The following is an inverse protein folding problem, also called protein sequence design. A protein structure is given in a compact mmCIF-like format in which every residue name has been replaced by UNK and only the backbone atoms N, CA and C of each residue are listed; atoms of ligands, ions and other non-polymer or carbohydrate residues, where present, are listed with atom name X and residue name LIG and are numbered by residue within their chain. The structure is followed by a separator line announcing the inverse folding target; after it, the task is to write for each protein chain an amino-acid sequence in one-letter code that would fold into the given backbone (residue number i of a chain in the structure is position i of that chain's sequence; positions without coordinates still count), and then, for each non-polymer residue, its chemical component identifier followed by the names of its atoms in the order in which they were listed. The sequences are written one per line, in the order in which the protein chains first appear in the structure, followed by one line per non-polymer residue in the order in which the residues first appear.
data_IF_249337799512
#
_entry.id   IF_249337799512
#
_cell.length_a   1.000
_cell.length_b   1.000
_cell.length_c   1.000
_cell.angle_alpha   90.00
_cell.angle_beta   90.00
_cell.angle_gamma   90.00
#
_symmetry.space_group_name_H-M   'P 1'
#
loop_
_entity.id
_entity.type
_entity.pdbx_description
1 polymer ?
#
# COMPACT_ATOMS: atom_id res chain seq x y z
N UNK A 1 -72.74 -44.77 -5.96
CA UNK A 1 -71.55 -45.32 -5.96
C UNK A 1 -70.98 -44.42 -7.31
N UNK A 2 -69.74 -43.44 -7.52
CA UNK A 2 -69.09 -42.91 -6.72
C UNK A 2 -67.92 -42.63 -7.14
N UNK A 3 -67.60 -41.39 -7.06
CA UNK A 3 -66.51 -40.33 -7.74
C UNK A 3 -66.28 -40.20 -8.93
N UNK A 4 -66.09 -38.88 -8.64
CA UNK A 4 -65.36 -37.57 -9.62
C UNK A 4 -64.05 -37.76 -9.35
N UNK A 5 -63.30 -37.84 -10.72
CA UNK A 5 -61.79 -36.88 -9.98
C UNK A 5 -61.17 -36.53 -10.95
N UNK A 6 -61.53 -34.92 -10.84
CA UNK A 6 -61.09 -33.96 -11.36
C UNK A 6 -59.65 -33.34 -10.84
N UNK A 7 -58.63 -34.02 -11.67
CA UNK A 7 -56.62 -33.80 -11.53
C UNK A 7 -56.49 -32.20 -11.70
N UNK A 8 -56.01 -31.18 -10.63
CA UNK A 8 -55.63 -30.11 -10.53
C UNK A 8 -55.14 -29.75 -11.74
N UNK A 9 -55.38 -28.72 -13.00
CA UNK A 9 -54.86 -28.29 -13.60
C UNK A 9 -53.44 -27.12 -12.82
N UNK A 10 -52.74 -27.53 -12.74
CA UNK A 10 -51.38 -26.69 -11.74
C UNK A 10 -51.05 -25.87 -13.34
N UNK A 11 -51.00 -24.52 -13.06
CA UNK A 11 -50.46 -23.60 -13.84
C UNK A 11 -49.17 -24.12 -14.72
N UNK A 12 -49.00 -24.37 -15.71
CA UNK A 12 -47.09 -24.69 -15.90
C UNK A 12 -46.52 -23.32 -16.48
N UNK A 13 -47.26 -22.10 -16.24
CA UNK A 13 -46.93 -20.80 -16.35
C UNK A 13 -46.31 -20.58 -15.11
N UNK A 14 -46.54 -20.64 -14.08
CA UNK A 14 -45.93 -20.03 -12.43
C UNK A 14 -44.77 -20.71 -12.28
N UNK A 15 -44.29 -22.10 -12.63
CA UNK A 15 -43.20 -22.87 -12.29
C UNK A 15 -42.42 -22.45 -13.17
N UNK A 16 -42.59 -21.93 -14.10
CA UNK A 16 -42.04 -20.72 -15.46
C UNK A 16 -41.45 -19.48 -14.63
N UNK A 17 -42.20 -19.02 -14.53
CA UNK A 17 -41.95 -17.51 -13.52
C UNK A 17 -40.86 -17.73 -12.27
N UNK A 18 -41.60 -18.83 -11.55
CA UNK A 18 -40.94 -19.27 -10.81
C UNK A 18 -39.27 -19.30 -10.39
N UNK A 19 -38.97 -19.99 -11.76
CA UNK A 19 -37.48 -20.65 -12.29
C UNK A 19 -36.95 -19.36 -12.89
N UNK A 20 -37.67 -18.29 -13.52
CA UNK A 20 -37.05 -17.51 -13.79
C UNK A 20 -36.52 -16.47 -12.82
N UNK A 21 -37.32 -16.10 -11.78
CA UNK A 21 -36.84 -15.45 -10.47
C UNK A 21 -35.83 -15.63 -9.73
N UNK A 22 -35.55 -17.12 -9.59
CA UNK A 22 -34.69 -17.91 -8.89
C UNK A 22 -33.60 -17.98 -9.64
N UNK A 23 -33.13 -18.07 -10.72
CA UNK A 23 -32.26 -17.55 -12.01
C UNK A 23 -31.72 -15.88 -11.79
N UNK A 24 -32.78 -15.39 -11.99
CA UNK A 24 -32.29 -13.83 -11.68
C UNK A 24 -31.78 -13.47 -10.33
N UNK A 25 -32.44 -13.81 -9.25
CA UNK A 25 -31.72 -14.18 -8.23
C UNK A 25 -30.20 -14.47 -7.73
N UNK A 26 -30.30 -15.79 -8.66
CA UNK A 26 -29.02 -16.17 -8.68
C UNK A 26 -27.83 -15.02 -9.40
N UNK A 27 -28.54 -14.91 -10.66
CA UNK A 27 -27.77 -14.03 -11.50
C UNK A 27 -27.34 -12.61 -10.59
N UNK A 28 -28.51 -12.30 -9.98
CA UNK A 28 -28.59 -10.92 -9.53
C UNK A 28 -27.31 -11.25 -8.01
N UNK A 29 -27.11 -12.33 -7.28
CA UNK A 29 -26.66 -12.26 -6.12
C UNK A 29 -24.95 -12.62 -6.73
N UNK A 30 -24.98 -12.97 -7.85
CA UNK A 30 -23.60 -13.32 -8.50
C UNK A 30 -22.74 -11.95 -9.15
N UNK A 31 -24.03 -11.55 -9.81
CA UNK A 31 -23.63 -9.43 -9.56
C UNK A 31 -22.86 -9.25 -8.72
N UNK A 32 -23.84 -9.07 -7.58
CA UNK A 32 -23.56 -8.44 -6.28
C UNK A 32 -22.50 -8.87 -5.49
N UNK A 33 -22.08 -10.48 -6.05
CA UNK A 33 -20.87 -10.48 -5.15
C UNK A 33 -19.80 -10.60 -5.85
N UNK A 34 -19.60 -10.43 -6.83
CA UNK A 34 -18.47 -9.70 -7.98
C UNK A 34 -18.00 -8.60 -8.07
N UNK A 35 -19.36 -7.39 -7.67
CA UNK A 35 -18.68 -6.24 -6.90
C UNK A 35 -18.41 -5.84 -6.00
N UNK A 36 -19.29 -6.40 -4.84
CA UNK A 36 -17.73 -6.56 -3.62
C UNK A 36 -17.10 -6.72 -3.76
N UNK A 37 -16.32 -7.87 -4.58
CA UNK A 37 -15.52 -8.35 -4.52
C UNK A 37 -14.23 -7.31 -5.43
N UNK A 38 -15.00 -6.81 -6.03
CA UNK A 38 -14.01 -5.27 -7.03
C UNK A 38 -13.66 -4.30 -5.91
N UNK A 39 -14.55 -4.38 -5.27
CA UNK A 39 -14.45 -3.44 -3.53
C UNK A 39 -13.11 -3.60 -3.03
N UNK A 40 -13.74 -4.92 -2.10
CA UNK A 40 -12.48 -5.23 -1.59
C UNK A 40 -10.62 -5.44 -2.42
N UNK A 41 -11.26 -5.38 -3.48
CA UNK A 41 -9.80 -5.65 -4.02
C UNK A 41 -8.91 -4.55 -4.22
N UNK A 42 -9.63 -2.96 -4.85
CA UNK A 42 -9.37 -1.96 -4.54
C UNK A 42 -8.90 -1.41 -3.36
N UNK A 43 -9.58 -1.84 -2.16
CA UNK A 43 -9.25 -1.21 -0.66
C UNK A 43 -8.24 -1.98 -0.46
N UNK A 44 -7.73 -3.46 -0.53
CA UNK A 44 -6.91 -4.06 -0.42
C UNK A 44 -5.64 -3.75 -0.99
N UNK A 45 -5.52 -3.29 -2.30
CA UNK A 45 -4.71 -2.27 -3.01
C UNK A 45 -4.18 -1.25 -2.14
N UNK A 46 -5.47 -0.30 -2.23
CA UNK A 46 -4.71 0.99 -1.18
C UNK A 46 -4.52 0.85 0.07
N UNK A 47 -5.36 0.01 1.16
CA UNK A 47 -4.43 -0.11 2.27
C UNK A 47 -3.12 -0.65 2.19
N UNK A 48 -3.08 -2.18 1.85
CA UNK A 48 -1.98 -2.83 1.43
C UNK A 48 -0.89 -2.71 2.78
N UNK A 49 0.31 -2.98 2.47
CA UNK A 49 1.45 -2.43 3.05
C UNK A 49 1.71 -0.94 3.22
N UNK A 50 1.06 -0.21 2.74
CA UNK A 50 1.45 1.31 2.43
C UNK A 50 1.02 1.86 3.50
N UNK A 51 -0.26 2.21 4.25
CA UNK A 51 -0.75 2.18 5.68
C UNK A 51 -0.09 2.38 6.58
N UNK A 52 1.21 1.37 6.63
CA UNK A 52 2.10 1.25 7.86
C UNK A 52 2.70 2.90 7.80
N UNK A 53 3.16 3.62 6.61
CA UNK A 53 3.73 4.64 6.70
C UNK A 53 3.09 5.95 6.66
N UNK A 54 1.81 5.47 6.69
CA UNK A 54 0.77 6.87 7.13
C UNK A 54 0.98 7.56 8.28
N UNK A 55 1.10 6.94 9.81
CA UNK A 55 1.24 7.83 10.78
C UNK A 55 2.89 8.52 10.66
N UNK A 56 3.43 8.07 10.42
CA UNK A 56 4.72 8.60 9.87
C UNK A 56 5.14 9.57 8.95
N UNK A 57 4.28 9.78 7.83
CA UNK A 57 3.83 10.49 7.05
C UNK A 57 3.40 12.43 7.90
N UNK A 58 2.31 12.03 9.38
CA UNK A 58 1.75 12.82 9.85
C UNK A 58 2.66 13.43 10.64
N UNK A 59 3.66 12.55 11.29
CA UNK A 59 5.04 13.47 12.00
C UNK A 59 5.73 14.37 10.87
N UNK A 60 6.11 13.28 9.79
CA UNK A 60 7.13 15.01 8.76
C UNK A 60 5.98 15.67 8.37
N UNK A 61 4.70 15.74 8.23
CA UNK A 61 3.59 16.64 7.98
C UNK A 61 3.34 18.02 8.74
N UNK A 62 3.45 17.48 10.75
CA UNK A 62 2.47 17.97 11.17
C UNK A 62 1.19 17.46 11.16
N UNK A 63 0.22 17.04 12.16
CA UNK A 63 -0.76 16.27 12.19
C UNK A 63 -1.63 16.87 11.30
N UNK A 64 -2.34 18.56 11.59
CA UNK A 64 -3.74 18.86 10.69
C UNK A 64 -3.44 18.99 9.16
N UNK A 65 -2.37 19.12 9.21
CA UNK A 65 -1.68 19.53 7.13
C UNK A 65 -1.64 18.35 6.96
N UNK A 66 -1.10 16.72 7.34
CA UNK A 66 -1.05 15.73 6.93
C UNK A 66 -2.38 14.99 7.22
N UNK A 67 -3.45 15.69 7.93
CA UNK A 67 -4.81 14.66 7.38
C UNK A 67 -5.42 15.63 6.30
N UNK A 68 -5.33 16.94 6.60
CA UNK A 68 -5.46 17.25 5.16
C UNK A 68 -4.92 17.23 3.94
N UNK A 69 -3.60 16.64 3.54
CA UNK A 69 -2.43 16.47 2.55
C UNK A 69 -3.46 15.15 2.17
N UNK A 70 -3.55 13.76 3.23
CA UNK A 70 -4.26 12.62 3.16
C UNK A 70 -5.50 12.85 2.42
N UNK A 71 -6.48 12.93 2.82
CA UNK A 71 -7.63 13.67 2.05
C UNK A 71 -7.52 14.41 0.67
N UNK A 72 -6.58 15.07 0.89
CA UNK A 72 -6.21 15.97 -1.08
C UNK A 72 -5.21 14.60 -1.88
N UNK A 73 -4.61 13.46 -1.21
CA UNK A 73 -4.07 12.68 -2.18
C UNK A 73 -5.22 11.71 -2.50
N UNK A 74 -6.08 10.99 -1.70
CA UNK A 74 -7.21 10.23 -1.59
C UNK A 74 -8.28 11.10 -2.80
N UNK A 75 -9.04 12.08 -2.93
CA UNK A 75 -9.44 12.70 -3.39
C UNK A 75 -8.76 12.92 -5.40
N UNK A 76 -7.49 12.91 -5.36
CA UNK A 76 -6.70 12.69 -6.54
C UNK A 76 -6.68 11.65 -6.95
N UNK A 77 -6.44 10.37 -6.14
CA UNK A 77 -6.01 9.28 -6.37
C UNK A 77 -7.78 8.74 -6.89
N UNK A 78 -8.89 8.87 -6.00
CA UNK A 78 -10.18 8.53 -6.72
C UNK A 78 -10.53 9.32 -7.89
N UNK A 79 -10.15 10.49 -8.57
CA UNK A 79 -10.72 11.48 -9.47
C UNK A 79 -9.53 10.43 -10.76
N UNK A 80 -8.06 10.58 -10.26
CA UNK A 80 -7.19 9.60 -11.93
C UNK A 80 -7.78 8.40 -12.07
N UNK A 81 -8.06 7.38 -11.28
CA UNK A 81 -8.89 6.42 -11.02
C UNK A 81 -9.75 6.35 -12.43
N UNK A 82 -10.88 6.96 -12.06
CA UNK A 82 -11.51 7.30 -13.13
C UNK A 82 -11.49 7.88 -14.23
N UNK A 83 -10.57 8.48 -14.25
CA UNK A 83 -9.82 9.31 -15.50
C UNK A 83 -9.57 8.09 -16.12
N UNK A 84 -8.43 7.27 -15.82
CA UNK A 84 -8.08 6.43 -16.34
C UNK A 84 -8.80 5.75 -17.17
N UNK A 85 -9.66 5.26 -16.68
CA UNK A 85 -10.35 4.11 -17.21
C UNK A 85 -11.69 5.29 -18.62
N UNK A 86 -11.86 6.48 -18.30
CA UNK A 86 -12.48 7.51 -19.21
C UNK A 86 -11.51 7.44 -20.34
N UNK A 87 -10.32 7.44 -20.04
CA UNK A 87 -9.44 7.62 -21.52
C UNK A 87 -9.20 6.20 -21.99
N UNK A 88 -9.16 5.56 -21.14
CA UNK A 88 -9.18 3.86 -22.11
C UNK A 88 -10.66 3.95 -22.62
N UNK A 89 -11.87 4.50 -22.41
CA UNK A 89 -12.94 4.04 -23.54
C UNK A 89 -12.32 5.25 -24.14
N UNK A 90 -12.48 6.78 -23.68
CA UNK A 90 -12.24 7.34 -25.40
C UNK A 90 -10.82 6.98 -26.32
N UNK A 91 -9.80 6.20 -25.79
CA UNK A 91 -9.07 5.94 -26.70
C UNK A 91 -9.15 4.47 -27.53
N UNK A 92 -10.49 3.52 -26.80
CA UNK A 92 -10.70 2.45 -27.54
C UNK A 92 -9.42 1.51 -26.92
N UNK A 93 -8.90 1.61 -25.88
CA UNK A 93 -7.49 0.38 -25.48
C UNK A 93 -8.66 0.06 -23.86
N UNK A 94 -7.96 -0.96 -23.51
CA UNK A 94 -7.89 -1.73 -22.73
C UNK A 94 -7.21 -2.16 -21.67
N UNK A 95 -5.82 -1.49 -22.19
CA UNK A 95 -4.55 -1.29 -20.93
C UNK A 95 -4.04 -0.07 -21.07
N UNK A 96 -3.35 0.02 -19.85
CA UNK A 96 -2.56 1.87 -19.22
C UNK A 96 -1.62 1.54 -20.22
N UNK A 97 -0.78 0.42 -20.71
CA UNK A 97 0.34 0.41 -21.68
C UNK A 97 0.18 1.18 -23.05
N UNK A 98 -1.15 0.65 -23.30
CA UNK A 98 -2.12 0.66 -24.41
C UNK A 98 -2.18 1.99 -24.27
N UNK A 99 -3.28 2.98 -23.73
CA UNK A 99 -3.58 3.98 -23.50
C UNK A 99 -2.47 5.07 -23.98
N UNK A 100 -1.19 4.98 -23.24
CA UNK A 100 -0.54 5.87 -22.81
C UNK A 100 0.59 5.76 -24.27
N UNK A 101 0.50 4.79 -25.32
CA UNK A 101 1.14 4.36 -26.33
C UNK A 101 -0.20 5.20 -27.64
N UNK A 102 -1.07 5.02 -27.37
CA UNK A 102 -1.87 5.92 -27.95
C UNK A 102 -1.77 7.64 -27.82
N UNK A 103 -1.72 7.81 -26.80
CA UNK A 103 -1.15 9.30 -26.72
C UNK A 103 -0.15 9.95 -26.71
N UNK A 104 0.93 8.82 -26.29
CA UNK A 104 2.49 9.75 -26.15
C UNK A 104 3.11 9.16 -27.34
N UNK A 105 2.81 8.07 -27.96
CA UNK A 105 3.46 6.99 -28.83
C UNK A 105 4.61 6.18 -27.61
N UNK A 106 5.73 5.73 -28.39
CA UNK A 106 6.58 4.71 -27.75
C UNK A 106 7.65 5.03 -26.45
N UNK A 107 7.78 6.68 -26.59
CA UNK A 107 8.43 7.31 -25.40
C UNK A 107 7.67 7.41 -24.16
N UNK A 108 6.50 7.49 -24.36
CA UNK A 108 5.32 7.73 -23.34
C UNK A 108 4.78 6.10 -22.79
N UNK A 109 5.18 5.44 -24.03
CA UNK A 109 4.62 3.64 -23.58
C UNK A 109 6.05 3.28 -22.75
N UNK A 110 7.43 3.92 -22.98
CA UNK A 110 8.43 3.39 -22.46
C UNK A 110 8.48 4.12 -21.16
N UNK A 111 7.99 5.18 -20.50
CA UNK A 111 8.52 5.90 -19.69
C UNK A 111 6.91 4.79 -18.72
N UNK A 112 6.12 5.32 -19.31
CA UNK A 112 5.02 4.05 -18.05
C UNK A 112 5.45 2.97 -17.64
N UNK A 113 6.06 2.21 -18.72
CA UNK A 113 6.21 0.71 -18.26
C UNK A 113 7.49 0.80 -17.45
N UNK A 114 8.51 1.48 -17.20
CA UNK A 114 9.21 1.90 -16.45
C UNK A 114 8.60 2.23 -14.93
N UNK A 115 8.18 3.15 -14.75
CA UNK A 115 7.15 3.60 -13.64
C UNK A 115 6.26 2.03 -13.02
N UNK A 116 5.33 1.66 -14.23
CA UNK A 116 4.86 0.27 -13.79
C UNK A 116 5.46 -0.61 -13.12
N UNK A 117 6.60 -0.97 -13.48
CA UNK A 117 8.21 -1.74 -13.11
C UNK A 117 8.64 -1.56 -11.77
N UNK A 118 8.63 -0.38 -12.07
CA UNK A 118 9.73 0.47 -10.42
C UNK A 118 8.58 0.85 -9.22
N UNK A 119 7.62 0.65 -9.28
CA UNK A 119 6.26 1.10 -8.44
C UNK A 119 6.11 -0.25 -7.47
N UNK A 120 5.70 -1.24 -8.06
CA UNK A 120 5.34 -2.84 -7.46
C UNK A 120 6.59 -3.26 -7.03
N UNK A 121 7.79 -3.31 -7.96
CA UNK A 121 9.06 -3.81 -7.26
C UNK A 121 9.50 -3.48 -5.92
N UNK A 122 9.41 -2.04 -6.21
CA UNK A 122 10.16 -1.16 -4.86
C UNK A 122 9.02 -1.61 -3.30
N UNK A 123 7.48 -1.60 -3.89
CA UNK A 123 6.92 -2.29 -3.14
C UNK A 123 7.30 -3.60 -2.54
N UNK A 124 7.34 -4.82 -3.51
CA UNK A 124 8.00 -6.10 -3.01
C UNK A 124 9.25 -6.20 -1.88
N UNK A 125 10.30 -4.89 -1.91
CA UNK A 125 11.10 -4.74 -1.14
C UNK A 125 11.01 -4.06 -0.29
N UNK A 126 10.22 -2.94 0.05
CA UNK A 126 9.54 -2.68 1.29
C UNK A 126 8.47 -3.94 2.38
N UNK A 127 8.06 -4.91 1.28
CA UNK A 127 7.31 -5.80 2.28
C UNK A 127 8.25 -7.14 2.83
N UNK A 128 9.18 -7.14 2.17
CA UNK A 128 10.48 -7.95 2.69
C UNK A 128 10.83 -7.14 4.00
N UNK A 129 11.15 -6.13 3.66
CA UNK A 129 11.56 -5.32 5.01
C UNK A 129 10.59 -5.30 5.89
N UNK A 130 9.41 -4.94 6.07
CA UNK A 130 8.20 -5.70 7.14
C UNK A 130 8.21 -6.45 7.64
N UNK A 131 8.10 -7.89 6.43
CA UNK A 131 8.43 -9.35 7.14
C UNK A 131 9.69 -9.59 8.56
N UNK A 132 10.59 -8.73 7.89
CA UNK A 132 11.97 -8.95 8.47
C UNK A 132 11.68 -8.26 9.54
N UNK A 133 11.14 -7.13 9.52
CA UNK A 133 10.68 -6.29 11.35
C UNK A 133 10.13 -6.65 12.37
N UNK A 134 8.87 -6.93 11.72
CA UNK A 134 7.68 -7.96 12.12
C UNK A 134 8.04 -9.12 12.90
N UNK A 135 8.24 -9.58 12.05
CA UNK A 135 8.07 -11.96 12.20
C UNK A 135 9.49 -11.91 13.17
N UNK A 136 10.63 -11.55 12.43
CA UNK A 136 11.25 -11.52 13.91
C UNK A 136 10.99 -11.16 15.04
N UNK A 137 10.38 -9.96 15.46
CA UNK A 137 9.88 -9.66 16.36
C UNK A 137 9.06 -10.51 17.36
N UNK A 138 8.17 -11.65 16.36
CA UNK A 138 7.31 -12.54 16.34
C UNK A 138 8.11 -13.84 17.60
N UNK A 139 9.10 -13.96 17.03
CA UNK A 139 9.62 -15.01 16.89
C UNK A 139 10.80 -15.12 18.23
N UNK A 140 11.27 -13.45 18.33
CA UNK A 140 11.78 -13.45 19.73
C UNK A 140 10.96 -13.69 20.41
N UNK A 141 9.98 -13.40 20.72
CA UNK A 141 8.74 -13.37 21.91
C UNK A 141 8.56 -14.81 21.99
N UNK A 142 8.91 -15.65 21.58
CA UNK A 142 8.95 -17.32 21.46
C UNK A 142 9.37 -17.75 22.83
N UNK A 143 9.00 -18.12 24.08
CA UNK A 143 9.39 -18.61 25.41
C UNK A 143 10.85 -19.63 25.32
N UNK A 144 12.08 -18.97 25.74
CA UNK A 144 13.66 -20.05 25.62
C UNK A 144 13.65 -19.55 23.81
N UNK A 145 14.01 -18.54 23.28
CA UNK A 145 14.43 -18.39 22.19
C UNK A 145 15.26 -17.15 22.90
N UNK A 146 16.91 -17.19 22.30
CA UNK A 146 17.64 -15.92 22.45
C UNK A 146 17.07 -15.15 21.01
N UNK A 147 17.23 -13.37 21.96
CA UNK A 147 17.41 -12.70 20.84
C UNK A 147 18.32 -12.05 19.92
N UNK A 148 19.38 -13.16 20.56
CA UNK A 148 20.83 -12.94 19.67
C UNK A 148 20.84 -13.97 18.48
N UNK A 149 20.05 -14.56 18.44
CA UNK A 149 19.87 -16.02 17.37
C UNK A 149 19.96 -15.62 16.09
N UNK A 150 21.12 -16.09 14.97
CA UNK A 150 21.08 -15.66 13.60
C UNK A 150 19.82 -15.90 12.80
N UNK A 151 19.36 -17.21 13.36
CA UNK A 151 18.40 -17.55 12.38
C UNK A 151 16.98 -16.64 13.03
N UNK A 152 16.95 -16.07 13.46
CA UNK A 152 16.05 -14.98 14.27
C UNK A 152 16.17 -13.49 14.01
N UNK A 153 17.60 -13.26 13.15
CA UNK A 153 17.73 -11.84 13.32
C UNK A 153 16.98 -11.12 11.38
N UNK A 154 16.81 -10.18 11.34
CA UNK A 154 15.77 -9.40 9.94
C UNK A 154 16.31 -10.31 8.69
N UNK A 155 17.42 -10.37 8.43
CA UNK A 155 17.90 -10.79 7.40
C UNK A 155 17.41 -12.75 7.03
N UNK A 156 17.49 -13.32 8.20
CA UNK A 156 17.71 -14.63 7.92
C UNK A 156 15.71 -14.86 7.85
N UNK A 157 14.99 -14.32 8.19
CA UNK A 157 13.74 -14.47 8.20
C UNK A 157 13.15 -13.55 6.42
N UNK A 158 13.85 -12.16 6.15
CA UNK A 158 13.25 -12.19 4.95
C UNK A 158 13.45 -13.64 4.09
N UNK A 159 15.13 -13.92 3.92
CA UNK A 159 15.50 -15.30 3.09
C UNK A 159 14.96 -16.19 3.23
N UNK A 160 14.33 -16.58 4.95
CA UNK A 160 13.72 -17.44 4.74
C UNK A 160 11.73 -18.00 4.26
N UNK A 161 11.13 -16.54 4.46
CA UNK A 161 9.98 -16.13 4.30
C UNK A 161 9.84 -15.90 2.92
N UNK A 162 10.80 -15.26 2.46
CA UNK A 162 10.74 -15.11 0.81
C UNK A 162 10.94 -16.62 0.37
N UNK A 163 11.60 -17.39 0.55
CA UNK A 163 12.07 -19.12 -0.09
C UNK A 163 10.50 -19.73 0.13
N UNK A 164 10.40 -19.88 1.10
CA UNK A 164 9.42 -20.59 1.96
C UNK A 164 7.85 -20.40 1.52
N UNK A 165 7.61 -18.83 1.22
CA UNK A 165 6.06 -18.55 1.33
C UNK A 165 6.03 -17.27 0.19
N UNK A 166 6.53 -16.11 0.00
CA UNK A 166 6.62 -15.01 -0.88
C UNK A 166 7.09 -15.71 -2.86
N UNK A 167 7.71 -16.56 -2.37
CA UNK A 167 8.02 -17.48 -4.09
C UNK A 167 7.31 -18.52 -4.64
N UNK A 168 6.91 -19.31 -3.81
CA UNK A 168 5.85 -20.39 -4.22
C UNK A 168 4.25 -19.66 -3.81
N UNK A 169 4.01 -18.77 -3.72
CA UNK A 169 2.89 -17.75 -4.08
C UNK A 169 2.53 -17.54 -5.22
N UNK A 170 4.21 -16.60 -5.27
CA UNK A 170 4.29 -15.60 -6.85
C UNK A 170 4.15 -16.41 -8.08
N UNK A 171 4.52 -17.58 -8.07
CA UNK A 171 4.86 -19.01 -8.73
C UNK A 171 3.33 -19.26 -9.28
N UNK A 172 1.93 -19.32 -8.47
CA UNK A 172 0.86 -19.36 -9.26
C UNK A 172 0.54 -18.31 -9.94
N UNK A 173 -0.11 -19.11 -11.29
CA UNK A 173 -0.32 -18.48 -12.38
C UNK A 173 -1.95 -17.93 -12.36
N UNK A 174 -2.62 -18.55 -11.29
CA UNK A 174 -4.43 -18.10 -11.26
C UNK A 174 -4.42 -16.93 -10.30
N UNK A 175 -4.79 -15.36 -10.82
CA UNK A 175 -5.13 -14.53 -9.86
C UNK A 175 -6.66 -14.50 -9.53
N UNK A 176 -7.38 -16.02 -10.07
CA UNK A 176 -8.82 -16.46 -9.29
C UNK A 176 -9.48 -16.31 -8.39
N UNK A 177 -7.95 -16.79 -8.15
CA UNK A 177 -7.76 -17.10 -6.23
C UNK A 177 -7.70 -16.00 -5.27
N UNK A 178 -7.58 -14.77 -5.63
CA UNK A 178 -7.45 -13.63 -5.11
C UNK A 178 -8.65 -13.44 -4.29
N UNK A 179 -9.64 -13.38 -4.82
CA UNK A 179 -10.57 -12.71 -4.21
C UNK A 179 -10.84 -13.30 -2.62
N UNK A 180 -10.62 -14.37 -2.38
CA UNK A 180 -10.92 -14.94 -0.98
C UNK A 180 -9.99 -14.22 -0.09
N UNK A 181 -8.42 -14.23 -0.69
CA UNK A 181 -7.35 -13.38 -0.30
C UNK A 181 -7.34 -11.80 0.51
N UNK A 182 -8.26 -11.43 -0.62
CA UNK A 182 -8.02 -9.73 -0.78
C UNK A 182 -9.14 -9.96 1.04
N UNK A 183 -10.07 -10.49 0.87
CA UNK A 183 -11.29 -10.20 1.85
C UNK A 183 -10.58 -10.88 3.45
N UNK A 184 -9.49 -11.83 3.25
CA UNK A 184 -8.70 -12.13 4.53
C UNK A 184 -8.27 -10.98 5.04
N UNK A 185 -7.22 -10.32 3.82
CA UNK A 185 -6.47 -9.33 3.99
C UNK A 185 -7.19 -8.27 4.70
N UNK A 186 -8.55 -7.60 4.33
CA UNK A 186 -9.12 -7.02 4.89
C UNK A 186 -9.50 -6.93 6.33
N UNK A 187 -10.09 -8.41 6.24
CA UNK A 187 -10.13 -8.36 7.78
C UNK A 187 -9.08 -8.57 9.01
N UNK A 188 -8.15 -8.63 9.03
CA UNK A 188 -6.73 -8.46 9.34
C UNK A 188 -6.19 -7.67 9.54
N UNK A 189 -6.33 -6.81 8.77
CA UNK A 189 -6.03 -4.96 8.06
C UNK A 189 -7.11 -4.20 9.73
N UNK A 190 -8.29 -4.55 9.51
CA UNK A 190 -9.42 -4.00 10.95
C UNK A 190 -9.18 -4.76 11.97
N UNK A 191 -8.49 -5.69 12.36
CA UNK A 191 -7.62 -5.91 13.48
C UNK A 191 -6.58 -5.46 13.87
N UNK A 192 -5.74 -5.31 13.12
CA UNK A 192 -4.31 -4.18 13.17
C UNK A 192 -5.00 -2.66 13.56
N UNK A 193 -6.29 -2.51 12.94
CA UNK A 193 -6.83 -1.27 12.91
C UNK A 193 -6.75 -0.83 14.87
N UNK A 194 -7.95 -1.89 14.58
CA UNK A 194 -8.11 -2.29 16.48
C UNK A 194 -7.57 -2.40 17.32
N UNK A 195 -6.46 -2.76 17.48
CA UNK A 195 -4.56 -3.11 17.97
C UNK A 195 -3.97 -1.51 18.43
N UNK A 196 -3.91 -1.26 17.17
CA UNK A 196 -3.89 0.29 17.27
C UNK A 196 -4.40 1.62 18.10
N UNK A 197 -5.87 1.38 17.67
CA UNK A 197 -6.48 1.63 18.54
C UNK A 197 -6.46 1.98 20.12
N UNK A 198 -6.72 0.56 20.42
CA UNK A 198 -6.19 -0.01 21.45
C UNK A 198 -4.94 0.82 22.53
N UNK A 199 -3.84 0.73 21.63
CA UNK A 199 -2.90 1.18 22.22
C UNK A 199 -2.54 2.65 22.44
N UNK A 200 -3.73 3.57 21.58
CA UNK A 200 -3.99 4.76 21.62
C UNK A 200 -4.10 5.05 23.37
N UNK A 201 -4.96 4.24 23.85
CA UNK A 201 -5.55 4.59 24.79
C UNK A 201 -4.68 4.07 26.23
N UNK A 202 -4.37 2.55 25.87
CA UNK A 202 -3.63 1.75 27.12
C UNK A 202 -1.80 2.16 26.73
N UNK A 203 -1.50 2.56 25.76
CA UNK A 203 -0.17 2.80 26.13
C UNK A 203 0.41 4.40 25.51
N UNK A 204 -0.60 5.11 24.94
CA UNK A 204 -0.76 6.81 24.46
C UNK A 204 -0.70 7.74 25.35
N UNK A 205 -1.32 7.50 26.83
CA UNK A 205 -0.40 7.77 28.28
C UNK A 205 0.72 8.11 28.29
N UNK A 206 1.40 6.96 28.78
CA UNK A 206 2.47 6.60 28.93
C UNK A 206 3.79 6.60 28.16
N UNK A 207 3.62 7.35 26.89
CA UNK A 207 4.57 7.97 26.12
C UNK A 207 4.63 9.64 26.68
N UNK A 208 6.01 10.05 26.26
CA UNK A 208 6.10 11.45 26.49
C UNK A 208 5.57 11.82 25.14
N UNK A 209 5.13 13.34 24.89
CA UNK A 209 4.81 13.84 24.07
C UNK A 209 5.84 14.71 23.14
N UNK A 210 6.62 14.85 22.22
CA UNK A 210 7.14 16.13 21.88
C UNK A 210 6.67 17.37 21.75
N UNK A 211 7.38 18.14 21.71
CA UNK A 211 6.87 19.54 21.93
C UNK A 211 6.36 19.88 20.60
N UNK A 212 6.64 19.19 19.65
CA UNK A 212 6.14 19.73 18.16
C UNK A 212 5.08 18.79 17.97
N UNK A 213 4.66 18.11 18.39
CA UNK A 213 3.19 17.13 18.44
C UNK A 213 2.00 17.68 17.77
N UNK A 214 1.74 18.53 17.82
CA UNK A 214 0.39 19.38 17.53
C UNK A 214 0.88 20.41 16.43
N UNK A 215 1.96 20.82 16.02
CA UNK A 215 2.24 21.72 15.23
C UNK A 215 1.57 21.61 13.79
N UNK A 216 0.95 22.66 13.30
CA UNK A 216 -0.16 22.70 12.18
C UNK A 216 0.72 22.66 10.46
N UNK A 217 1.93 22.60 10.55
CA UNK A 217 2.40 22.10 9.26
C UNK A 217 4.15 22.23 9.87
N UNK A 218 4.67 21.00 9.24
CA UNK A 218 6.37 20.88 8.86
C UNK A 218 7.25 21.19 7.83
N UNK A 219 8.35 21.46 7.66
CA UNK A 219 8.88 21.72 6.30
C UNK A 219 9.14 20.34 5.60
N UNK A 220 9.12 19.29 5.70
CA UNK A 220 8.78 17.45 5.11
C UNK A 220 7.54 17.57 5.24
N UNK A 221 6.67 18.72 4.91
CA UNK A 221 5.42 18.11 4.31
C UNK A 221 5.23 17.34 2.54
N UNK A 222 6.25 18.02 2.03
CA UNK A 222 5.73 17.13 0.69
C UNK A 222 6.78 15.38 0.56
N UNK A 223 8.15 15.36 1.62
CA UNK A 223 8.24 14.11 1.91
C UNK A 223 6.79 13.19 2.19
N UNK A 224 5.95 13.91 3.50
CA UNK A 224 4.81 13.29 3.54
C UNK A 224 3.72 12.93 2.43
N UNK A 225 3.69 13.66 1.33
CA UNK A 225 2.51 13.83 0.15
C UNK A 225 3.45 12.07 -0.67
N UNK A 226 4.91 12.24 -0.64
CA UNK A 226 5.06 10.86 -1.08
C UNK A 226 4.81 9.80 -0.60
N UNK A 227 5.16 9.87 1.20
CA UNK A 227 4.67 8.18 1.56
C UNK A 227 2.67 8.39 1.16
N UNK A 228 2.14 9.36 1.45
CA UNK A 228 0.64 8.79 1.18
C UNK A 228 0.81 8.89 -0.06
N UNK A 229 1.15 9.29 -1.11
CA UNK A 229 0.84 8.84 -2.54
C UNK A 229 1.28 7.21 -2.65
N UNK A 230 2.59 6.79 -2.10
CA UNK A 230 2.93 5.41 -2.30
C UNK A 230 1.52 4.65 -1.63
N UNK A 231 0.67 5.31 -0.68
CA UNK A 231 -0.23 4.37 0.30
C UNK A 231 -1.32 4.36 -0.97
N UNK A 232 -1.72 5.58 -1.48
CA UNK A 232 -2.72 5.39 -2.14
C UNK A 232 -2.78 4.90 -3.43
N UNK A 233 -1.70 4.82 -4.24
CA UNK A 233 -1.24 4.15 -5.32
C UNK A 233 -2.11 2.77 -5.85
N UNK A 234 -2.98 2.40 -6.53
CA UNK A 234 -3.30 1.33 -7.21
C UNK A 234 -3.54 1.64 -9.15
N UNK A 235 -3.17 2.77 -9.18
CA UNK A 235 -3.44 3.02 -10.81
C UNK A 235 -2.85 1.44 -11.32
N UNK A 236 -2.01 0.90 -11.37
CA UNK A 236 -1.12 0.00 -12.02
C UNK A 236 -2.09 -0.97 -12.33
N UNK A 237 -2.71 -1.28 -11.36
CA UNK A 237 -3.66 -2.43 -11.64
C UNK A 237 -5.09 -2.12 -11.99
N UNK A 238 -5.30 -0.90 -12.33
CA UNK A 238 -6.76 -0.40 -12.42
C UNK A 238 -7.47 -1.38 -13.64
N UNK A 239 -6.45 -1.45 -14.68
CA UNK A 239 -7.44 -1.98 -15.87
C UNK A 239 -7.73 -3.62 -16.13
N UNK A 240 -6.73 -4.00 -14.81
CA UNK A 240 -6.95 -5.53 -14.65
C UNK A 240 -8.12 -6.17 -13.62
N UNK A 241 -8.61 -4.68 -12.21
CA UNK A 241 -9.35 -4.89 -11.52
C UNK A 241 -11.07 -4.65 -12.53
N UNK A 242 -10.77 -3.77 -13.89
CA UNK A 242 -11.55 -3.12 -14.51
C UNK A 242 -12.58 -4.28 -15.67
N UNK A 243 -10.96 -4.49 -15.93
CA UNK A 243 -11.34 -6.35 -16.94
C UNK A 243 -11.61 -6.98 -16.62
N UNK A 244 -12.19 -7.20 -15.13
CA UNK A 244 -12.19 -8.40 -14.05
C UNK A 244 -13.79 -8.47 -13.61
N UNK A 245 -14.91 -7.16 -14.31
CA UNK A 245 -15.99 -6.53 -13.98
C UNK A 245 -16.65 -7.72 -14.80
N UNK A 246 -18.20 -7.68 -14.44
CA UNK A 246 -19.34 -7.81 -15.39
C UNK A 246 -20.09 -6.98 -16.21
N UNK A 247 -20.16 -6.56 -17.37
CA UNK A 247 -20.17 -5.83 -18.09
C UNK A 247 -20.09 -4.75 -17.56
N UNK A 248 -18.32 -4.38 -17.56
CA UNK A 248 -18.06 -3.27 -17.63
C UNK A 248 -18.03 -1.87 -18.01
N UNK A 249 -18.52 -1.08 -17.26
CA UNK A 249 -18.44 0.13 -17.72
C UNK A 249 -18.43 1.49 -16.91
N UNK A 250 -18.01 2.94 -17.08
CA UNK A 250 -17.46 3.50 -16.79
C UNK A 250 -17.71 4.17 -15.73
N UNK A 251 -19.39 4.59 -15.52
CA UNK A 251 -20.44 4.20 -14.45
C UNK A 251 -20.24 3.31 -13.16
N UNK A 252 -19.97 1.84 -13.65
CA UNK A 252 -20.18 1.47 -12.79
C UNK A 252 -18.60 1.27 -11.93
N UNK A 253 -17.91 1.59 -12.95
CA UNK A 253 -16.24 1.65 -12.33
C UNK A 253 -16.05 2.85 -11.33
N UNK A 254 -16.81 4.70 -11.51
CA UNK A 254 -16.67 5.67 -10.94
C UNK A 254 -17.54 4.94 -9.34
N UNK A 255 -18.76 4.35 -9.94
CA UNK A 255 -19.26 4.11 -8.34
C UNK A 255 -18.14 2.92 -7.53
N UNK A 256 -17.51 1.85 -7.45
CA UNK A 256 -16.87 1.44 -7.24
C UNK A 256 -15.11 2.06 -6.38
N UNK A 257 -14.71 3.04 -7.45
CA UNK A 257 -13.77 4.13 -7.20
C UNK A 257 -13.85 4.58 -5.62
N UNK A 258 -15.15 5.51 -6.15
CA UNK A 258 -15.85 6.69 -5.17
C UNK A 258 -15.96 5.62 -3.63
N UNK A 259 -16.64 4.37 -3.41
CA UNK A 259 -17.04 3.57 -2.24
C UNK A 259 -15.41 2.93 -2.07
N UNK A 260 -14.54 2.55 -2.58
CA UNK A 260 -13.78 1.91 -2.32
C UNK A 260 -12.49 3.12 -1.27
N UNK A 261 -12.25 4.31 -2.02
CA UNK A 261 -11.60 5.24 -1.59
C UNK A 261 -12.17 6.05 -0.50
N UNK A 262 -13.33 5.81 -0.46
CA UNK A 262 -13.90 6.41 0.81
C UNK A 262 -13.48 5.77 2.16
N UNK A 263 -13.88 4.52 1.37
CA UNK A 263 -13.62 3.27 2.79
C UNK A 263 -12.18 3.16 2.97
N UNK A 264 -11.00 3.57 2.06
CA UNK A 264 -9.79 3.49 2.58
C UNK A 264 -9.31 4.81 2.99
N UNK A 265 -9.82 5.77 2.86
CA UNK A 265 -9.24 7.14 3.53
C UNK A 265 -9.90 7.23 4.93
N UNK A 266 -11.37 6.98 5.32
CA UNK A 266 -11.53 6.35 6.31
C UNK A 266 -10.69 5.52 7.30
N UNK A 267 -9.82 4.40 7.16
CA UNK A 267 -9.67 3.56 7.64
C UNK A 267 -8.03 4.17 7.73
N UNK A 268 -7.80 5.03 6.69
CA UNK A 268 -6.10 5.38 6.80
C UNK A 268 -5.59 6.86 7.74
N UNK A 269 -6.75 7.42 7.80
CA UNK A 269 -6.55 8.47 8.81
C UNK A 269 -7.28 8.00 10.23
N UNK A 270 -7.87 7.26 10.24
CA UNK A 270 -7.87 6.50 11.68
C UNK A 270 -6.76 6.06 11.76
N UNK A 271 -6.42 5.13 11.14
CA UNK A 271 -4.90 4.59 11.71
C UNK A 271 -3.47 5.13 11.83
N UNK A 272 -3.76 6.11 10.33
CA UNK A 272 -2.49 7.45 10.68
C UNK A 272 -2.55 8.04 12.10
N UNK A 273 -3.62 8.71 12.36
CA UNK A 273 -3.85 9.37 13.52
C UNK A 273 -4.07 8.77 14.94
N UNK A 274 -4.04 7.40 14.76
CA UNK A 274 -4.00 6.89 15.90
C UNK A 274 -2.43 6.17 16.24
N UNK A 275 -1.79 6.01 14.99
CA UNK A 275 -0.28 5.81 14.92
C UNK A 275 0.60 7.23 15.66
N UNK A 276 0.18 7.80 15.01
CA UNK A 276 0.57 9.09 15.41
C UNK A 276 0.63 9.70 16.81
N UNK A 277 -0.85 9.60 17.18
CA UNK A 277 -1.33 10.36 18.51
C UNK A 277 -0.10 9.35 19.77
N UNK A 278 -0.23 8.28 19.46
CA UNK A 278 0.17 7.57 20.31
C UNK A 278 2.05 7.78 20.66
N UNK A 279 2.69 8.01 19.17
CA UNK A 279 3.92 8.19 19.37
C UNK A 279 4.75 9.76 19.00
N UNK A 280 3.72 9.94 18.58
CA UNK A 280 4.08 11.90 18.26
C UNK A 280 5.56 12.14 17.23
N UNK A 281 6.09 12.65 17.30
CA UNK A 281 7.69 13.16 16.94
C UNK A 281 8.48 11.39 16.91
N UNK A 282 8.37 10.52 17.94
CA UNK A 282 8.98 9.63 17.55
C UNK A 282 8.33 8.31 16.74
N UNK A 283 7.13 8.49 16.06
CA UNK A 283 7.06 7.39 14.98
C UNK A 283 8.05 7.31 13.68
N UNK A 284 8.19 5.77 13.31
CA UNK A 284 9.17 5.52 12.54
C UNK A 284 8.21 4.89 11.47
N UNK A 285 8.75 4.81 10.06
CA UNK A 285 8.18 4.61 9.36
C UNK A 285 7.93 2.96 9.11
N UNK A 286 7.89 2.60 10.00
CA UNK A 286 7.31 0.94 10.48
C UNK A 286 6.71 1.33 11.62
N UNK A 287 5.89 1.57 11.36
CA UNK A 287 4.73 2.02 12.98
C UNK A 287 5.03 0.70 14.14
N UNK A 288 4.97 -0.26 13.54
CA UNK A 288 5.68 -1.64 14.48
C UNK A 288 6.62 -2.09 15.45
N UNK A 289 7.74 -0.93 14.66
CA UNK A 289 9.45 -0.72 15.19
C UNK A 289 8.81 -0.11 16.40
N UNK A 290 7.92 1.28 16.83
CA UNK A 290 7.53 1.88 17.81
C UNK A 290 6.97 0.96 19.02
N UNK A 291 6.64 0.12 19.10
CA UNK A 291 5.99 -0.78 20.25
C UNK A 291 7.26 -1.53 20.77
N UNK A 292 7.18 -2.32 21.62
CA UNK A 292 7.67 -2.84 22.93
C UNK A 292 7.85 -4.55 22.12
N UNK A 293 8.72 -5.22 22.30
CA UNK A 293 8.74 -6.34 21.85
C UNK A 293 7.94 -7.33 23.04
N UNK A 294 8.03 -6.92 23.93
CA UNK A 294 7.34 -7.63 25.20
C UNK A 294 5.69 -7.16 25.26
N UNK A 295 5.29 -6.76 24.17
CA UNK A 295 3.72 -6.57 23.87
C UNK A 295 3.29 -7.44 23.01
N UNK A 296 2.66 -8.51 24.08
CA UNK A 296 1.88 -9.38 23.51
C UNK A 296 0.61 -9.32 21.91
N UNK A 297 -0.28 -8.50 22.31
CA UNK A 297 -1.35 -7.88 21.55
C UNK A 297 -0.66 -7.18 20.28
N UNK A 298 0.49 -6.41 20.80
CA UNK A 298 1.07 -5.77 19.16
C UNK A 298 1.87 -6.92 18.34
N UNK A 299 2.77 -7.82 19.24
CA UNK A 299 2.94 -8.92 18.95
C UNK A 299 2.32 -9.95 17.95
N UNK A 300 0.68 -9.94 18.60
CA UNK A 300 0.01 -10.43 17.77
C UNK A 300 -0.53 -9.81 16.43
N UNK A 301 -0.12 -8.79 16.25
CA UNK A 301 -0.68 -7.22 15.49
C UNK A 301 0.41 -7.39 14.50
N UNK A 302 1.77 -7.79 14.68
CA UNK A 302 2.78 -7.99 13.94
C UNK A 302 2.44 -9.56 13.09
N UNK A 303 2.51 -10.48 13.46
CA UNK A 303 2.02 -11.68 13.00
C UNK A 303 0.95 -11.47 11.84
N UNK A 304 -0.41 -11.30 12.31
CA UNK A 304 -0.95 -10.43 11.33
C UNK A 304 -0.76 -9.88 10.28
N UNK A 305 0.05 -9.26 10.77
CA UNK A 305 0.30 -8.07 9.04
C UNK A 305 1.41 -8.45 8.05
N UNK A 306 2.25 -9.55 8.92
CA UNK A 306 3.01 -10.12 8.24
C UNK A 306 2.56 -11.10 7.10
N UNK A 307 1.70 -11.95 7.59
CA UNK A 307 0.72 -12.64 7.08
C UNK A 307 -0.38 -11.72 5.83
N UNK A 308 -0.29 -10.62 6.29
CA UNK A 308 -1.46 -9.87 5.19
C UNK A 308 -0.49 -9.51 3.92
N UNK A 309 0.76 -9.06 4.52
CA UNK A 309 2.33 -8.58 3.62
C UNK A 309 2.31 -9.74 2.70
N UNK A 310 2.72 -11.07 3.24
CA UNK A 310 2.94 -11.93 2.27
C UNK A 310 2.21 -12.54 1.28
N UNK A 311 0.68 -12.56 1.61
CA UNK A 311 -0.55 -12.20 0.75
C UNK A 311 -0.47 -11.65 -0.23
N UNK A 312 -0.04 -10.05 0.28
CA UNK A 312 0.00 -9.07 -1.01
C UNK A 312 1.09 -9.67 -1.97
N UNK A 313 1.95 -9.78 -1.86
CA UNK A 313 3.41 -9.78 -2.33
C UNK A 313 2.95 -10.13 -3.99
N UNK A 314 2.25 -11.85 -3.61
CA UNK A 314 2.01 -12.10 -5.44
C UNK A 314 1.31 -11.01 -6.49
N UNK A 315 0.34 -10.45 -5.85
CA UNK A 315 0.27 -9.16 -6.75
C UNK A 315 0.83 -8.22 -7.66
N UNK A 316 1.39 -7.56 -6.84
CA UNK A 316 2.78 -6.94 -7.04
C UNK A 316 3.80 -7.57 -8.16
N UNK A 317 4.18 -8.81 -7.50
CA UNK A 317 5.09 -9.74 -8.71
C UNK A 317 4.13 -10.07 -9.70
N UNK A 318 3.46 -9.97 -9.64
CA UNK A 318 2.60 -10.65 -11.16
C UNK A 318 2.48 -9.45 -12.16
N UNK A 319 2.05 -7.46 -11.14
CA UNK A 319 2.12 -6.82 -12.32
C UNK A 319 3.55 -6.56 -13.02
N UNK A 320 4.36 -6.80 -11.88
CA UNK A 320 6.31 -6.67 -12.17
C UNK A 320 6.13 -7.54 -13.75
N UNK A 321 6.14 -8.34 -13.67
CA UNK A 321 6.55 -9.32 -14.28
C UNK A 321 5.46 -9.45 -15.67
N UNK A 322 4.25 -8.97 -15.56
CA UNK A 322 3.17 -8.64 -16.86
C UNK A 322 4.28 -7.52 -17.90
N UNK A 323 4.45 -6.69 -17.32
CA UNK A 323 5.31 -5.04 -17.60
C UNK A 323 6.49 -5.98 -18.32
N UNK A 324 7.23 -6.44 -17.44
CA UNK A 324 8.16 -7.01 -18.41
C UNK A 324 7.84 -8.29 -19.80
N UNK A 325 6.64 -9.10 -19.46
CA UNK A 325 6.06 -9.67 -20.34
C UNK A 325 5.66 -8.92 -21.84
N UNK A 326 5.04 -7.80 -21.47
CA UNK A 326 4.79 -6.91 -22.68
C UNK A 326 5.79 -6.11 -23.43
N UNK A 327 6.44 -5.64 -22.85
CA UNK A 327 8.08 -4.79 -23.01
C UNK A 327 8.68 -5.73 -24.12
N UNK A 328 9.02 -7.19 -23.67
CA UNK A 328 10.26 -8.08 -24.21
C UNK A 328 9.33 -9.00 -25.15
N UNK A 329 8.27 -9.68 -24.64
CA UNK A 329 7.82 -10.64 -24.90
C UNK A 329 6.40 -10.64 -25.70
N UNK A 330 5.73 -9.53 -25.64
CA UNK A 330 4.66 -9.25 -26.39
C UNK A 330 3.09 -9.94 -25.73
N UNK A 331 3.47 -9.65 -23.98
CA UNK A 331 2.65 -10.49 -23.59
C UNK A 331 2.46 -11.79 -23.17
N UNK A 332 2.67 -12.89 -24.30
CA UNK A 332 2.29 -14.15 -24.31
C UNK A 332 4.13 -14.82 -23.23
N UNK A 333 3.58 -15.74 -22.14
CA UNK A 333 5.36 -15.96 -21.50
C UNK A 333 5.18 -17.45 -21.40
N UNK A 334 6.09 -18.04 -21.95
CA UNK A 334 6.40 -19.54 -22.24
C UNK A 334 6.71 -19.80 -20.53
N UNK A 335 6.27 -21.35 -19.88
CA UNK A 335 6.44 -21.12 -18.53
C UNK A 335 7.59 -21.41 -18.15
N UNK A 336 8.45 -21.80 -18.87
CA UNK A 336 9.88 -21.42 -18.24
C UNK A 336 10.71 -20.11 -18.08
N UNK A 337 9.86 -19.23 -18.82
CA UNK A 337 10.45 -18.07 -18.63
C UNK A 337 9.52 -16.87 -17.44
N UNK A 338 8.25 -17.67 -17.70
CA UNK A 338 7.61 -17.49 -16.39
C UNK A 338 8.16 -17.45 -14.86
N UNK A 339 8.99 -18.84 -14.94
CA UNK A 339 9.99 -19.09 -13.45
C UNK A 339 10.96 -18.68 -13.87
N UNK A 340 11.71 -18.45 -14.38
CA UNK A 340 12.58 -17.54 -14.62
C UNK A 340 12.27 -16.20 -14.60
N UNK A 341 11.68 -15.66 -15.17
CA UNK A 341 11.75 -13.99 -14.75
C UNK A 341 10.86 -13.80 -13.17
N UNK A 342 9.67 -14.33 -12.75
CA UNK A 342 9.52 -14.94 -11.04
C UNK A 342 10.70 -14.88 -9.99
N UNK A 343 11.51 -15.98 -10.32
CA UNK A 343 12.93 -15.93 -9.43
C UNK A 343 13.39 -15.10 -9.71
N UNK A 344 13.93 -14.63 -10.81
CA UNK A 344 15.04 -13.39 -10.66
C UNK A 344 14.22 -12.22 -10.33
N UNK A 345 13.00 -11.51 -10.60
CA UNK A 345 12.22 -10.73 -9.99
C UNK A 345 12.30 -10.48 -8.22
N UNK A 346 11.87 -11.74 -7.85
CA UNK A 346 11.87 -11.71 -6.58
C UNK A 346 13.22 -11.77 -5.85
N UNK A 347 13.87 -12.73 -6.27
CA UNK A 347 15.74 -12.62 -5.66
C UNK A 347 16.42 -11.45 -5.94
N UNK A 348 16.15 -10.66 -6.99
CA UNK A 348 16.62 -9.46 -7.08
C UNK A 348 15.67 -8.35 -5.30
N UNK A 349 14.54 -8.37 -5.14
CA UNK A 349 13.94 -7.49 -4.38
C UNK A 349 14.14 -8.48 -3.29
N UNK A 350 14.53 -9.25 -2.90
CA UNK A 350 14.91 -9.84 -1.65
C UNK A 350 16.71 -9.33 -1.34
N UNK A 351 17.26 -9.42 -2.33
CA UNK A 351 18.73 -8.81 -2.38
C UNK A 351 18.65 -7.05 -1.63
N UNK A 352 17.69 -6.74 -2.76
CA UNK A 352 17.68 -5.18 -2.37
C UNK A 352 16.92 -4.73 -1.23
N UNK A 353 16.24 -6.36 -0.67
CA UNK A 353 15.92 -5.34 0.66
C UNK A 353 16.52 -5.95 2.17
N UNK A 354 17.51 -6.53 1.91
CA UNK A 354 18.80 -7.25 2.20
C UNK A 354 19.31 -6.02 2.93
N UNK A 355 20.10 -5.06 1.85
CA UNK A 355 20.63 -3.51 1.91
C UNK A 355 20.33 -2.96 2.45
N UNK A 356 19.12 -2.49 2.75
CA UNK A 356 17.98 -1.38 2.92
C UNK A 356 17.56 -1.60 4.19
N UNK A 357 17.57 -1.02 5.39
CA UNK A 357 17.05 -0.87 6.78
C UNK A 357 15.82 -0.07 6.81
N UNK A 358 16.10 1.44 6.08
CA UNK A 358 15.02 2.15 6.06
C UNK A 358 14.27 2.15 5.77
N UNK A 359 12.76 1.61 6.16
CA UNK A 359 11.54 1.36 5.20
C UNK A 359 10.86 3.17 4.80
N UNK A 360 11.17 4.00 5.76
CA UNK A 360 10.89 5.19 5.60
C UNK A 360 11.26 5.47 4.50
N UNK A 361 12.23 5.92 4.43
CA UNK A 361 13.20 6.57 2.96
C UNK A 361 12.56 5.52 2.02
N UNK A 362 11.98 4.03 1.46
CA UNK A 362 12.01 3.58 0.48
C UNK A 362 10.44 3.92 0.48
N UNK A 363 9.39 3.89 1.12
CA UNK A 363 7.90 4.88 1.00
C UNK A 363 7.98 6.09 0.74
N UNK A 364 9.11 6.92 0.68
CA UNK A 364 8.64 8.51 0.38
C UNK A 364 9.47 8.31 -0.92
N UNK A 365 10.64 7.69 -1.65
CA UNK A 365 11.29 8.14 -2.58
C UNK A 365 10.50 7.33 -3.47
N UNK A 366 9.22 6.04 -3.42
CA UNK A 366 8.78 5.24 -4.47
C UNK A 366 7.49 6.23 -4.44
N UNK A 367 7.17 6.56 -3.16
CA UNK A 367 6.08 7.96 -3.48
C UNK A 367 6.10 9.07 -4.45
N UNK A 368 7.64 9.62 -4.29
CA UNK A 368 7.85 11.11 -5.29
C UNK A 368 8.13 10.19 -6.81
N UNK A 369 8.64 9.33 -6.55
CA UNK A 369 9.47 9.12 -7.85
C UNK A 369 8.26 8.28 -9.02
N UNK A 370 7.98 7.16 -8.11
CA UNK A 370 6.70 6.54 -9.26
C UNK A 370 5.53 6.59 -8.90
N UNK A 371 4.97 6.87 -7.50
CA UNK A 371 3.18 7.15 -7.46
C UNK A 371 3.31 8.48 -8.09
N UNK A 372 3.94 9.57 -7.60
CA UNK A 372 3.56 11.17 -7.68
C UNK A 372 2.91 10.93 -9.45
N UNK A 373 4.26 10.74 -10.56
CA UNK A 373 3.72 10.45 -12.11
C UNK A 373 2.16 9.65 -12.40
N UNK A 374 2.59 8.33 -11.43
CA UNK A 374 1.31 7.63 -11.91
C UNK A 374 -0.26 8.06 -11.60
N UNK A 375 -0.39 8.94 -10.39
CA UNK A 375 -1.46 9.23 -9.74
C UNK A 375 -1.78 10.64 -10.38
N UNK A 376 -1.31 11.74 -10.39
CA UNK A 376 -1.09 13.40 -10.65
C UNK A 376 -0.86 13.52 -12.37
N UNK A 377 0.60 12.89 -12.97
CA UNK A 377 0.78 13.35 -14.24
C UNK A 377 0.21 12.75 -15.32
N UNK A 378 0.94 11.48 -15.25
CA UNK A 378 -0.24 10.50 -16.61
C UNK A 378 -1.37 10.52 -16.60
N UNK A 379 -2.80 10.17 -15.96
CA UNK A 379 -4.02 10.26 -16.08
C UNK A 379 -4.16 11.36 -16.43
N UNK A 380 -3.83 12.63 -15.62
CA UNK A 380 -4.53 14.16 -16.24
C UNK A 380 -3.84 14.21 -17.85
N UNK A 381 -2.48 14.12 -17.99
CA UNK A 381 -2.26 14.20 -19.31
C UNK A 381 -2.38 13.41 -20.63
N UNK A 382 -3.00 12.25 -20.05
CA UNK A 382 -3.71 11.05 -21.02
C UNK A 382 -4.93 11.93 -21.24
N UNK A 383 -6.09 12.06 -20.52
CA UNK A 383 -7.31 12.74 -20.22
C UNK A 383 -7.41 14.08 -21.37
N UNK A 384 -6.37 14.77 -21.27
CA UNK A 384 -6.26 16.10 -21.31
C UNK A 384 -6.02 16.79 -23.07
N UNK A 385 -5.58 15.21 -23.41
CA UNK A 385 -4.97 15.28 -24.79
C UNK A 385 -6.17 14.02 -25.62
N UNK A 386 -6.91 13.54 -25.25
CA UNK A 386 -8.00 12.87 -25.59
C UNK A 386 -9.66 13.48 -25.43
N UNK A 387 -9.39 14.49 -24.64
CA UNK A 387 -10.79 14.94 -24.36
C UNK A 387 -11.20 15.89 -25.15
N UNK A 388 -12.18 15.98 -26.14
CA UNK A 388 -12.68 17.05 -27.04
C UNK A 388 -13.28 18.03 -26.28
N UNK A 389 -13.65 17.93 -24.73
CA UNK A 389 -14.62 18.67 -24.34
C UNK A 389 -14.31 20.14 -23.80
N UNK A 390 -14.85 21.31 -23.92
CA UNK A 390 -14.68 22.52 -23.75
C UNK A 390 -13.89 22.80 -22.28
N UNK A 391 -12.79 23.54 -22.38
CA UNK A 391 -11.86 24.05 -21.28
C UNK A 391 -12.31 24.01 -19.78
N UNK A 392 -13.60 24.61 -19.69
CA UNK A 392 -14.44 25.08 -18.65
C UNK A 392 -15.04 23.58 -18.15
N UNK A 393 -14.94 21.89 -18.80
CA UNK A 393 -15.81 21.02 -18.30
C UNK A 393 -14.70 20.89 -17.36
N UNK A 394 -15.17 20.82 -16.29
CA UNK A 394 -15.03 20.23 -14.78
C UNK A 394 -13.63 19.01 -14.36
N UNK A 395 -13.46 17.93 -15.59
CA UNK A 395 -12.60 17.44 -15.59
C UNK A 395 -11.51 17.55 -15.85
N UNK A 396 -11.37 18.95 -17.05
CA UNK A 396 -10.54 19.24 -17.40
C UNK A 396 -9.66 20.08 -16.65
N UNK A 397 -10.10 20.88 -16.38
CA UNK A 397 -9.84 21.85 -15.27
C UNK A 397 -9.38 21.51 -13.85
N UNK A 398 -10.24 19.83 -13.36
CA UNK A 398 -8.88 19.49 -12.56
C UNK A 398 -7.59 18.69 -13.27
N UNK A 399 -7.79 18.04 -14.41
CA UNK A 399 -6.62 17.56 -14.92
C UNK A 399 -5.08 18.47 -14.57
N UNK A 400 -5.62 20.16 -15.49
CA UNK A 400 -5.20 21.03 -15.65
C UNK A 400 -4.39 21.74 -13.98
N UNK A 401 -5.01 21.47 -13.25
CA UNK A 401 -4.38 21.63 -11.31
C UNK A 401 -3.21 20.59 -11.00
N UNK A 402 -3.68 19.07 -11.47
CA UNK A 402 -3.35 18.28 -11.06
C UNK A 402 -2.08 17.82 -12.02
N UNK A 403 -1.62 18.26 -12.92
CA UNK A 403 -0.65 18.19 -13.44
C UNK A 403 0.75 18.78 -12.86
N UNK A 404 0.68 20.47 -12.99
CA UNK A 404 1.50 21.50 -12.37
C UNK A 404 1.83 20.90 -10.41
N UNK A 405 1.19 20.64 -9.69
CA UNK A 405 0.90 19.69 -8.53
C UNK A 405 1.55 18.57 -8.30
N UNK A 406 1.60 17.46 -9.58
CA UNK A 406 2.35 16.58 -9.47
C UNK A 406 3.70 16.64 -9.82
N UNK A 407 4.20 17.34 -11.01
CA UNK A 407 5.60 18.20 -11.16
C UNK A 407 5.65 18.43 -10.02
N UNK A 408 5.28 19.94 -9.02
CA UNK A 408 5.98 20.46 -7.96
C UNK A 408 6.32 18.98 -7.09
N UNK A 409 5.26 18.03 -6.60
CA UNK A 409 5.55 17.19 -5.68
C UNK A 409 6.80 16.09 -6.01
N UNK A 410 6.81 15.72 -6.60
CA UNK A 410 7.93 15.15 -7.39
C UNK A 410 9.04 15.83 -7.65
N UNK A 411 9.23 17.10 -7.86
CA UNK A 411 10.74 17.36 -8.31
C UNK A 411 10.88 17.77 -6.77
N UNK A 412 10.42 18.57 -6.27
CA UNK A 412 10.43 19.14 -4.83
C UNK A 412 10.35 18.02 -3.72
N UNK A 413 9.51 16.63 -3.99
CA UNK A 413 9.71 15.46 -3.33
C UNK A 413 11.11 14.74 -3.09
N UNK A 414 11.98 14.44 -4.55
CA UNK A 414 12.76 14.03 -4.94
C UNK A 414 14.29 14.89 -4.21
N UNK A 415 14.01 16.40 -4.43
CA UNK A 415 15.21 17.02 -3.68
C UNK A 415 15.01 17.10 -2.04
N UNK A 416 14.41 17.29 -1.57
CA UNK A 416 13.89 16.81 -0.05
C UNK A 416 14.55 15.37 0.45
N UNK A 417 13.82 14.65 -0.29
CA UNK A 417 14.60 12.89 0.55
C UNK A 417 16.00 13.08 -0.06
N UNK A 418 16.57 13.78 -1.03
CA UNK A 418 18.53 13.70 -1.07
C UNK A 418 18.82 14.58 0.22
N UNK A 419 18.23 15.74 0.15
CA UNK A 419 18.99 16.87 0.78
C UNK A 419 18.77 16.54 2.39
N UNK A 420 17.44 15.81 3.10
CA UNK A 420 17.18 15.51 4.18
C UNK A 420 16.73 14.30 4.40
N UNK A 421 18.20 13.26 4.31
CA UNK A 421 17.79 11.86 4.67
C UNK A 421 17.27 11.55 6.15
N UNK A 422 16.05 11.16 6.37
CA UNK A 422 15.63 10.62 7.44
C UNK A 422 16.37 9.45 8.02
N UNK A 423 16.91 9.78 9.42
CA UNK A 423 17.30 8.74 10.15
C UNK A 423 16.52 7.67 10.65
N UNK A 424 16.84 6.32 10.12
CA UNK A 424 16.18 5.54 10.67
C UNK A 424 16.55 4.44 12.05
N UNK A 425 16.06 3.98 13.06
CA UNK A 425 16.59 2.92 13.61
C UNK A 425 15.84 1.97 13.52
N UNK A 426 16.32 0.93 13.07
CA UNK A 426 16.24 -0.41 12.99
C UNK A 426 16.35 -1.89 14.17
N UNK A 427 15.83 -2.08 14.51
CA UNK A 427 15.76 -3.37 15.65
C UNK A 427 15.83 -2.89 17.25
N UNK A 428 16.71 -1.78 17.11
CA UNK A 428 16.33 -1.38 18.54
C UNK A 428 15.39 -0.85 18.84
N UNK A 429 15.39 -1.10 20.74
CA UNK A 429 14.07 -0.48 21.04
C UNK A 429 13.70 0.93 21.66
N UNK A 430 12.43 1.15 21.62
CA UNK A 430 12.08 2.37 21.74
C UNK A 430 12.69 2.86 23.68
N UNK A 431 13.06 4.18 24.31
CA UNK A 431 13.48 4.45 25.04
C UNK A 431 12.62 4.04 26.30
N UNK A 432 11.61 4.57 25.98
CA UNK A 432 10.11 3.90 27.01
C UNK A 432 10.04 2.74 27.08
N UNK A 433 10.42 1.67 26.66
CA UNK A 433 10.21 0.35 26.70
C UNK A 433 11.43 -0.59 27.87
N UNK A 434 12.38 -0.03 28.46
CA UNK A 434 13.01 0.27 29.65
C UNK A 434 12.60 0.83 30.74
N UNK A 435 12.54 -0.34 31.68
CA UNK A 435 11.74 0.59 32.74
C UNK A 435 12.08 1.36 33.46
N UNK A 436 14.18 1.25 33.42
CA UNK A 436 15.02 1.93 34.15
C UNK A 436 14.81 3.41 33.84
N UNK A 437 14.48 4.10 32.47
CA UNK A 437 14.50 5.12 32.10
C UNK A 437 13.87 6.02 32.39
N UNK A 438 12.49 5.64 33.43
CA UNK A 438 11.52 5.91 33.97
C UNK A 438 11.83 6.91 35.36
N UNK A 439 12.78 6.28 36.15
CA UNK A 439 12.88 6.62 37.33
C UNK A 439 14.24 8.26 37.18
N UNK A 440 15.10 8.68 36.03
CA UNK A 440 15.64 10.06 35.77
C UNK A 440 15.13 10.98 35.37
N UNK A 441 13.85 11.15 34.32
CA UNK A 441 13.14 12.55 34.52
C UNK A 441 12.81 13.09 35.61
N UNK A 442 12.36 12.47 37.10
CA UNK A 442 12.43 13.59 38.19
C UNK A 442 13.80 13.95 38.97
N UNK A 443 15.13 13.97 37.67
CA UNK A 443 15.94 14.79 38.80
C UNK A 443 16.87 15.67 37.61
N UNK A 444 17.12 16.88 37.26
CA UNK A 444 17.61 17.88 36.78
C UNK A 444 17.15 17.70 35.44
N UNK A 445 16.59 18.75 34.84
CA UNK A 445 16.28 19.97 34.36
C UNK A 445 17.57 20.53 33.91
N UNK A 446 18.96 19.93 33.61
CA UNK A 446 20.07 20.52 33.42
C UNK A 446 20.83 19.93 32.54
N UNK A 447 21.31 20.42 31.39
CA UNK A 447 22.51 19.76 30.61
C UNK A 447 22.30 18.08 29.60
N UNK A 448 21.25 18.50 28.49
CA UNK A 448 21.81 17.36 27.18
C UNK A 448 22.15 17.64 26.22
N UNK A 449 23.88 18.16 26.74
CA UNK A 449 24.90 18.48 25.88
C UNK A 449 24.93 17.11 24.47
N UNK A 450 24.70 17.70 23.41
CA UNK A 450 24.77 16.75 22.59
C UNK A 450 26.53 16.46 22.79
N UNK A 451 26.29 14.37 22.58
CA UNK A 451 27.72 13.87 22.51
C UNK A 451 27.34 13.15 20.65
N UNK A 452 28.00 13.70 20.26
CA UNK A 452 28.63 13.53 18.68
C UNK A 452 29.42 12.58 18.98
N UNK A 453 29.32 11.19 18.66
CA UNK A 453 30.46 10.33 18.86
C UNK A 453 31.42 10.56 17.47
N UNK A 454 32.26 11.01 17.64
CA UNK A 454 33.24 10.90 16.70
C UNK A 454 34.46 9.61 16.27
N UNK A 455 34.74 9.06 15.36
CA UNK A 455 35.38 7.90 15.12
C UNK A 455 36.79 8.23 15.58
N UNK A 456 36.99 7.03 16.34
CA UNK A 456 38.40 6.59 17.09
C UNK A 456 39.21 6.52 15.63
N UNK A 457 40.06 7.24 15.13
CA UNK A 457 41.43 6.99 13.93
C UNK A 457 42.57 7.07 15.14
N UNK A 458 43.23 5.85 15.10
CA UNK A 458 44.39 5.13 15.23
C UNK A 458 45.61 5.76 15.19
N UNK A 459 46.18 6.59 15.41
CA UNK A 459 47.20 7.34 15.52
C UNK A 459 48.16 7.51 16.50
N UNK A 460 49.23 6.55 16.90
CA UNK A 460 50.60 7.16 17.56
C UNK A 460 51.77 5.99 17.81
N UNK A 461 52.31 5.49 17.20
CA UNK A 461 53.79 5.03 17.79
C UNK A 461 54.78 5.83 16.44
N UNK A 462 55.79 6.66 16.72
CA UNK A 462 56.89 7.13 16.18
C UNK A 462 57.36 8.33 16.95
N UNK A 463 58.20 7.56 17.94
CA UNK A 463 58.95 8.59 18.76
C UNK A 463 59.93 7.13 18.62
#
# INVERSE_FOLDING_TARGET
MGYQAQGPDVPRQSHLDDREALISEHEHKGKTCRQCTAVFNVVNSIIGSGMIGLPYSMKQAGLPLGILLLFGVSYVTDFSLVLLIKGGALSGTDTYQSLVNKTFGFPGYLLLSVLQFLYPFIAMISYNIITGDTWSKVFQRIPGVDPENLFIGRHFIIVLSTAAFTLPLSLYRDIAKLGKISFLSTVLTTLILGIVMARVVTLGPYIPKTEDAWVLAKPSAIQALGVMSFAFICHHNCFLVYGSLEDPTVAKWSRIIHVSTLASVFISILFAACGYLTFTGFTQGDLFENYCRNDDLVTFGRFCYGVTVILTYPIECFVTREVIANVFFGGNLPLVFHIIITVAIITVAMLMSLLIDCLGRVLELSGVLCAAPLIFIIPSACYLKLSEEPRTHSDKIMSCVMLPVGAMVMVAGVVMAITNPQDCTHGQEMFYCFPDNFSLTNISVSHFQLTTQLPVLNISIFQ
#
